data_IF_540339695934
#
_entry.id   IF_540339695934
#
_cell.length_a   1.000
_cell.length_b   1.000
_cell.length_c   1.000
_cell.angle_alpha   90.00
_cell.angle_beta   90.00
_cell.angle_gamma   90.00
#
_symmetry.space_group_name_H-M   'P 1'
#
loop_
_entity.id
_entity.type
_entity.pdbx_description
1 polymer ?
#
# COMPACT_ATOMS: atom_id res chain seq x y z
N UNK A 1 4.16 -30.85 23.71
CA UNK A 1 4.58 -32.14 23.03
C UNK A 1 5.41 -31.70 21.86
N UNK A 2 6.74 -32.16 21.59
CA UNK A 2 7.61 -31.76 20.98
C UNK A 2 6.75 -32.24 18.97
N UNK A 3 7.34 -32.24 18.40
CA UNK A 3 6.97 -32.47 16.88
C UNK A 3 7.57 -33.51 16.48
N UNK A 4 7.12 -34.72 15.95
CA UNK A 4 7.49 -35.96 15.12
C UNK A 4 8.36 -35.76 13.64
N UNK A 5 9.92 -35.53 14.14
CA UNK A 5 10.39 -35.13 12.95
C UNK A 5 10.77 -36.19 12.12
N UNK A 6 10.28 -37.48 12.04
CA UNK A 6 10.22 -38.49 11.36
C UNK A 6 9.51 -38.71 9.84
N UNK A 7 8.63 -37.78 9.96
CA UNK A 7 7.32 -37.50 9.10
C UNK A 7 7.74 -36.16 8.39
N UNK A 8 9.64 -35.78 8.23
CA UNK A 8 9.72 -34.35 7.41
C UNK A 8 10.40 -35.08 6.23
N UNK A 9 10.27 -33.96 4.96
CA UNK A 9 10.84 -34.61 4.44
C UNK A 9 12.15 -34.40 4.02
N UNK A 10 13.46 -35.11 3.70
CA UNK A 10 14.36 -35.01 3.32
C UNK A 10 15.29 -35.28 2.21
N UNK A 11 14.43 -35.79 1.20
CA UNK A 11 14.78 -36.06 0.08
C UNK A 11 14.59 -35.06 -1.01
N UNK A 12 15.73 -34.71 -1.98
CA UNK A 12 15.53 -34.04 -3.21
C UNK A 12 15.15 -34.30 -4.52
N UNK A 13 15.24 -35.70 -4.15
CA UNK A 13 14.91 -36.38 -5.76
C UNK A 13 14.25 -35.55 -6.73
N UNK A 14 13.16 -35.21 -6.44
CA UNK A 14 11.91 -34.42 -7.16
C UNK A 14 12.66 -33.47 -7.55
N UNK A 15 13.73 -33.04 -7.66
CA UNK A 15 14.60 -31.20 -7.71
C UNK A 15 15.69 -31.65 -8.95
N UNK A 16 15.93 -30.60 -10.25
CA UNK A 16 16.76 -31.14 -10.75
C UNK A 16 17.92 -31.00 -10.61
N UNK A 17 18.82 -32.35 -10.76
CA UNK A 17 20.34 -32.21 -10.42
C UNK A 17 21.13 -31.15 -10.00
N UNK A 18 21.00 -29.96 -10.82
CA UNK A 18 21.73 -28.90 -11.33
C UNK A 18 21.70 -28.23 -9.85
N UNK A 19 20.14 -28.14 -9.76
CA UNK A 19 19.42 -27.15 -8.61
C UNK A 19 20.05 -27.98 -7.48
N UNK A 20 19.82 -29.56 -7.27
CA UNK A 20 20.25 -29.96 -5.98
C UNK A 20 21.98 -29.59 -5.54
N UNK A 21 22.89 -29.85 -6.70
CA UNK A 21 24.05 -28.67 -6.81
C UNK A 21 24.31 -27.59 -5.89
N UNK A 22 22.97 -26.64 -6.46
CA UNK A 22 22.92 -25.25 -6.12
C UNK A 22 22.19 -25.35 -4.53
N UNK A 23 21.69 -26.00 -4.13
CA UNK A 23 21.28 -26.21 -2.86
C UNK A 23 22.03 -26.68 -2.28
N UNK A 24 23.01 -27.95 -2.51
CA UNK A 24 23.77 -28.41 -1.38
C UNK A 24 25.26 -27.51 -1.26
N UNK A 25 25.68 -26.52 -2.22
CA UNK A 25 26.15 -25.47 -2.07
C UNK A 25 26.28 -24.41 -1.10
N UNK A 26 24.77 -23.68 -1.24
CA UNK A 26 23.92 -23.10 0.16
C UNK A 26 24.08 -23.37 0.97
N UNK A 27 23.44 -24.73 1.22
CA UNK A 27 23.21 -25.30 2.54
C UNK A 27 24.89 -25.76 3.07
N UNK A 28 25.64 -25.62 2.91
CA UNK A 28 27.46 -25.57 2.93
C UNK A 28 27.53 -24.22 3.38
N UNK A 29 28.01 -23.42 2.73
CA UNK A 29 28.31 -22.08 2.41
C UNK A 29 27.85 -20.99 3.74
N UNK A 30 26.29 -21.51 4.02
CA UNK A 30 25.50 -21.04 4.95
C UNK A 30 26.26 -21.72 6.48
N UNK A 31 26.34 -22.85 6.54
CA UNK A 31 26.88 -23.28 7.78
C UNK A 31 28.35 -23.11 8.02
N UNK A 32 29.42 -22.53 7.11
CA UNK A 32 30.36 -22.01 6.70
C UNK A 32 30.24 -20.38 7.28
N UNK A 33 29.71 -19.42 7.14
CA UNK A 33 29.86 -18.42 7.05
C UNK A 33 28.63 -17.76 7.97
N UNK A 34 27.36 -18.52 8.65
CA UNK A 34 26.83 -18.03 9.44
C UNK A 34 27.18 -17.73 11.43
N UNK A 35 27.27 -16.44 11.39
CA UNK A 35 28.08 -15.98 12.39
C UNK A 35 27.10 -16.40 13.82
N UNK A 36 26.14 -17.26 13.40
CA UNK A 36 24.87 -17.71 14.43
C UNK A 36 25.02 -19.18 14.07
N UNK A 37 24.61 -19.57 15.42
CA UNK A 37 23.91 -21.02 15.52
C UNK A 37 22.57 -21.66 14.98
N UNK A 38 22.84 -22.22 13.64
CA UNK A 38 21.50 -21.80 12.90
C UNK A 38 20.92 -23.47 13.75
N UNK A 39 19.94 -23.52 13.59
CA UNK A 39 18.77 -24.48 14.49
C UNK A 39 18.74 -25.73 12.98
N UNK A 40 17.74 -25.09 12.08
CA UNK A 40 17.58 -25.59 10.97
C UNK A 40 17.72 -24.78 9.60
N UNK A 41 17.35 -25.78 8.19
CA UNK A 41 17.69 -25.13 6.91
C UNK A 41 16.34 -25.56 6.54
N UNK A 42 15.58 -25.42 5.67
CA UNK A 42 14.36 -25.40 5.20
C UNK A 42 14.57 -25.28 3.53
N UNK A 43 14.16 -26.17 2.76
CA UNK A 43 13.77 -25.94 1.69
C UNK A 43 12.03 -25.71 1.53
N UNK A 44 11.79 -24.48 1.14
CA UNK A 44 10.52 -24.12 0.55
C UNK A 44 9.51 -24.12 -0.75
N UNK A 45 8.64 -23.47 -0.68
CA UNK A 45 8.36 -22.99 -2.02
C UNK A 45 8.03 -23.97 -3.47
N UNK A 46 8.76 -23.48 -4.46
CA UNK A 46 7.80 -24.68 -5.45
C UNK A 46 8.91 -25.54 -5.73
N UNK A 47 10.42 -25.27 -5.49
CA UNK A 47 11.26 -26.23 -6.00
C UNK A 47 10.55 -27.53 -4.46
N UNK A 48 10.57 -27.49 -3.34
CA UNK A 48 10.00 -28.35 -2.13
C UNK A 48 8.91 -29.16 -3.11
N UNK A 49 8.05 -28.31 -3.47
CA UNK A 49 6.70 -29.45 -3.85
C UNK A 49 6.86 -29.46 -5.11
N UNK A 50 7.96 -29.51 -5.81
CA UNK A 50 8.19 -29.67 -6.90
C UNK A 50 7.32 -29.71 -8.29
N UNK A 51 6.48 -28.16 -7.91
CA UNK A 51 5.69 -27.47 -9.05
C UNK A 51 6.30 -26.36 -9.44
N UNK A 52 7.87 -26.11 -9.42
CA UNK A 52 8.48 -25.09 -10.31
C UNK A 52 8.18 -25.26 -11.66
N UNK A 53 8.32 -23.90 -12.04
CA UNK A 53 8.43 -23.34 -13.53
C UNK A 53 9.83 -23.20 -13.92
N UNK A 54 10.23 -23.44 -14.73
CA UNK A 54 11.21 -23.49 -16.39
C UNK A 54 11.14 -23.84 -17.30
N UNK A 55 10.05 -22.19 -17.47
CA UNK A 55 10.05 -21.48 -18.49
C UNK A 55 10.27 -20.75 -19.61
N UNK A 56 10.97 -21.07 -21.16
CA UNK A 56 11.71 -20.24 -21.96
C UNK A 56 10.52 -20.01 -22.61
N UNK A 57 9.44 -19.02 -23.17
CA UNK A 57 8.98 -18.50 -24.03
C UNK A 57 9.25 -17.71 -25.08
N UNK A 58 9.37 -18.02 -26.58
CA UNK A 58 9.81 -16.95 -27.84
C UNK A 58 8.12 -16.49 -27.49
N UNK A 59 8.43 -14.72 -27.57
CA UNK A 59 7.05 -14.60 -27.29
C UNK A 59 6.54 -14.54 -29.05
N UNK A 60 5.43 -14.40 -29.80
CA UNK A 60 5.04 -13.70 -30.95
C UNK A 60 6.19 -12.58 -32.09
N UNK A 61 6.82 -11.30 -31.33
CA UNK A 61 7.29 -11.19 -31.62
C UNK A 61 9.08 -11.45 -31.70
N UNK A 62 9.26 -12.39 -31.01
CA UNK A 62 10.79 -13.19 -30.94
C UNK A 62 11.52 -13.06 -29.98
N UNK A 63 10.85 -11.93 -28.83
CA UNK A 63 11.70 -12.29 -27.38
C UNK A 63 11.44 -13.23 -26.55
N UNK A 64 12.69 -13.79 -25.98
CA UNK A 64 12.73 -14.88 -25.43
C UNK A 64 12.78 -14.08 -23.85
N UNK A 65 11.38 -14.51 -23.43
CA UNK A 65 11.00 -14.62 -21.76
C UNK A 65 10.91 -15.92 -20.80
N UNK A 66 11.81 -15.66 -20.00
CA UNK A 66 12.30 -16.44 -19.38
C UNK A 66 11.68 -16.42 -17.91
N UNK A 67 10.76 -17.55 -17.81
CA UNK A 67 10.31 -17.19 -16.35
C UNK A 67 10.82 -18.63 -15.40
N UNK A 68 11.84 -18.13 -14.64
CA UNK A 68 12.42 -19.51 -13.51
C UNK A 68 11.98 -19.59 -12.30
N UNK A 69 11.79 -20.41 -11.42
CA UNK A 69 11.56 -20.21 -10.16
C UNK A 69 12.20 -20.13 -9.71
N UNK A 70 12.32 -19.13 -8.28
CA UNK A 70 13.72 -19.22 -7.48
C UNK A 70 13.38 -19.95 -6.41
N UNK A 71 14.84 -20.09 -5.98
CA UNK A 71 15.22 -21.80 -5.17
C UNK A 71 14.62 -20.91 -3.53
N UNK A 72 13.73 -20.84 -2.88
CA UNK A 72 13.33 -20.67 -1.28
C UNK A 72 13.50 -21.17 -0.28
N UNK A 73 14.63 -20.48 0.85
CA UNK A 73 15.57 -21.30 1.63
C UNK A 73 14.86 -20.06 2.84
N UNK A 74 14.34 -21.17 3.99
CA UNK A 74 14.19 -20.80 5.23
C UNK A 74 15.22 -21.36 6.46
N UNK A 75 16.45 -20.47 6.43
CA UNK A 75 17.00 -20.69 7.95
C UNK A 75 16.66 -20.02 9.31
N UNK A 76 16.65 -21.16 10.09
CA UNK A 76 16.10 -20.96 11.13
C UNK A 76 17.16 -20.77 12.43
N UNK A 77 17.60 -19.97 13.28
CA UNK A 77 18.81 -19.15 14.02
C UNK A 77 18.29 -19.77 15.61
N UNK A 78 19.10 -20.28 16.26
CA UNK A 78 19.12 -20.90 17.44
C UNK A 78 18.39 -19.60 18.30
N UNK A 79 17.50 -19.82 19.44
CA UNK A 79 16.82 -18.99 20.73
C UNK A 79 16.25 -17.80 20.30
N UNK A 80 16.21 -16.63 20.74
CA UNK A 80 15.68 -15.29 20.17
C UNK A 80 16.13 -14.50 19.35
N UNK A 81 15.27 -14.10 18.30
CA UNK A 81 15.82 -12.77 17.78
C UNK A 81 16.32 -11.51 18.26
N UNK A 82 17.77 -11.24 17.90
CA UNK A 82 18.41 -10.30 18.51
C UNK A 82 18.54 -9.30 17.77
N UNK A 83 19.27 -7.98 18.01
CA UNK A 83 19.61 -6.66 17.45
C UNK A 83 20.86 -7.21 16.68
N UNK A 84 21.91 -8.27 17.15
CA UNK A 84 22.70 -8.60 15.84
C UNK A 84 22.30 -9.38 14.92
N UNK A 85 21.14 -10.14 15.21
CA UNK A 85 20.47 -11.05 14.21
C UNK A 85 19.80 -10.22 12.94
N UNK A 86 19.25 -9.38 13.37
CA UNK A 86 18.85 -7.97 12.66
C UNK A 86 19.16 -7.43 11.62
N UNK A 87 20.98 -7.45 12.09
CA UNK A 87 22.07 -6.69 11.53
C UNK A 87 22.72 -7.53 10.64
N UNK A 88 22.91 -8.71 11.16
CA UNK A 88 23.86 -9.57 10.59
C UNK A 88 23.56 -10.59 9.37
N UNK A 89 22.17 -11.24 9.63
CA UNK A 89 21.50 -11.90 9.13
C UNK A 89 21.05 -11.54 7.27
N UNK A 90 20.60 -10.00 6.83
CA UNK A 90 19.64 -9.49 5.47
C UNK A 90 21.00 -9.80 4.76
N UNK A 91 22.79 -9.05 5.47
CA UNK A 91 23.59 -8.93 4.91
C UNK A 91 24.19 -10.15 3.78
N UNK A 92 24.21 -11.18 5.09
CA UNK A 92 24.81 -12.49 4.89
C UNK A 92 23.66 -13.79 3.63
N UNK A 93 22.76 -13.26 3.98
CA UNK A 93 21.30 -13.79 2.89
C UNK A 93 21.47 -13.48 1.65
N UNK A 94 21.75 -11.95 1.32
CA UNK A 94 22.17 -11.36 0.41
C UNK A 94 23.58 -11.85 -0.67
N UNK A 95 24.17 -12.16 0.22
CA UNK A 95 25.89 -12.72 -0.31
C UNK A 95 25.84 -14.05 -0.52
N UNK A 96 24.99 -14.85 0.12
CA UNK A 96 24.61 -15.77 -0.79
C UNK A 96 23.87 -16.30 -1.93
N UNK A 97 23.24 -15.47 -2.23
CA UNK A 97 21.98 -14.83 -3.63
C UNK A 97 23.20 -14.39 -4.79
N UNK A 98 24.29 -13.78 -4.19
CA UNK A 98 25.33 -13.02 -5.33
C UNK A 98 26.39 -13.83 -5.50
N UNK A 99 26.38 -15.37 -4.71
CA UNK A 99 27.43 -16.37 -5.41
C UNK A 99 27.28 -16.85 -6.86
N UNK A 100 28.23 -16.51 -7.43
CA UNK A 100 28.45 -16.77 -8.90
C UNK A 100 28.20 -18.20 -9.49
N UNK A 101 28.00 -18.39 -10.36
CA UNK A 101 27.09 -20.23 -11.15
C UNK A 101 25.84 -20.59 -10.42
N UNK A 102 25.21 -20.29 -10.02
CA UNK A 102 24.49 -20.70 -9.14
C UNK A 102 23.12 -20.90 -10.73
N UNK A 103 22.70 -21.99 -10.70
CA UNK A 103 21.95 -22.47 -11.86
C UNK A 103 20.32 -21.87 -11.94
N UNK A 104 19.69 -21.04 -10.84
CA UNK A 104 18.71 -20.38 -10.31
C UNK A 104 18.63 -19.30 -9.27
N UNK A 105 18.08 -18.13 -9.24
CA UNK A 105 18.03 -17.38 -8.36
C UNK A 105 17.32 -17.60 -6.95
N UNK A 106 18.43 -17.24 -6.30
CA UNK A 106 17.59 -17.90 -4.80
C UNK A 106 16.98 -16.69 -3.69
N UNK A 107 15.80 -17.00 -3.29
CA UNK A 107 15.34 -15.92 -2.21
C UNK A 107 15.59 -17.11 -0.82
N UNK A 108 16.38 -16.02 0.34
CA UNK A 108 16.48 -16.64 1.28
C UNK A 108 15.87 -15.64 2.63
N UNK A 109 15.17 -16.30 3.33
CA UNK A 109 15.02 -15.46 4.82
C UNK A 109 15.42 -16.37 5.57
N UNK A 110 15.29 -15.90 7.13
CA UNK A 110 15.57 -16.31 8.08
C UNK A 110 14.30 -15.62 9.61
N UNK A 111 14.81 -17.12 10.10
CA UNK A 111 13.79 -16.53 11.38
C UNK A 111 14.87 -17.28 12.96
N UNK A 112 13.62 -16.83 13.87
CA UNK A 112 14.21 -16.96 15.10
C UNK A 112 13.82 -18.00 15.19
N UNK A 113 14.42 -19.54 15.95
CA UNK A 113 14.02 -20.82 16.20
C UNK A 113 12.13 -20.54 17.40
N UNK A 114 12.32 -19.11 18.52
CA UNK A 114 11.29 -19.07 19.09
C UNK A 114 10.16 -18.95 18.32
N UNK A 115 10.51 -17.92 17.21
CA UNK A 115 9.55 -17.26 16.33
C UNK A 115 8.93 -18.59 15.72
N UNK A 116 9.72 -19.41 14.65
CA UNK A 116 9.29 -20.24 14.15
C UNK A 116 8.48 -21.16 14.73
N UNK A 117 8.91 -21.52 15.94
CA UNK A 117 7.99 -22.57 16.96
C UNK A 117 6.69 -21.95 17.47
N UNK A 118 6.35 -20.73 18.07
CA UNK A 118 5.43 -19.32 17.99
C UNK A 118 4.56 -19.59 16.68
N UNK A 119 4.82 -19.41 16.05
CA UNK A 119 3.90 -18.92 14.45
C UNK A 119 3.42 -20.57 14.03
N UNK A 120 3.82 -22.03 14.59
CA UNK A 120 3.66 -23.12 14.60
C UNK A 120 2.24 -23.09 15.76
N UNK A 121 2.42 -23.01 16.84
CA UNK A 121 1.69 -22.75 18.10
C UNK A 121 0.38 -21.70 17.67
N UNK A 122 0.58 -21.02 16.87
CA UNK A 122 -0.35 -19.61 16.21
C UNK A 122 -1.10 -20.70 15.11
N UNK A 123 -0.86 -21.44 14.32
CA UNK A 123 -1.11 -21.62 13.18
C UNK A 123 -1.31 -20.79 11.94
N UNK A 124 -0.13 -20.14 11.67
CA UNK A 124 0.49 -19.01 10.78
C UNK A 124 0.98 -20.22 9.56
N UNK A 125 -0.07 -20.00 8.63
CA UNK A 125 -0.11 -21.42 7.60
C UNK A 125 1.40 -21.34 6.73
N UNK A 126 2.34 -20.23 6.76
CA UNK A 126 3.61 -19.95 6.15
C UNK A 126 4.46 -21.01 6.47
N UNK A 127 4.39 -21.61 8.19
CA UNK A 127 5.44 -21.72 8.96
C UNK A 127 4.82 -23.37 8.63
N UNK A 128 3.60 -23.77 8.91
CA UNK A 128 2.86 -24.93 9.01
C UNK A 128 3.29 -25.48 7.70
N UNK A 129 2.74 -24.63 6.32
CA UNK A 129 3.19 -25.46 4.74
C UNK A 129 4.65 -25.59 5.00
N UNK A 130 5.59 -24.77 5.67
CA UNK A 130 7.31 -24.75 5.61
C UNK A 130 7.16 -26.52 6.22
N UNK A 131 6.53 -27.02 7.34
CA UNK A 131 6.69 -27.96 7.70
C UNK A 131 5.90 -29.22 7.13
N UNK A 132 4.59 -28.88 6.67
CA UNK A 132 4.29 -30.20 5.65
C UNK A 132 4.62 -30.36 4.45
N UNK A 133 5.23 -29.16 3.87
CA UNK A 133 5.44 -29.19 1.97
C UNK A 133 6.99 -28.70 1.79
N UNK A 134 7.70 -28.75 3.16
CA UNK A 134 8.70 -27.84 2.64
C UNK A 134 10.23 -29.79 2.69
N UNK A 135 11.63 -29.18 2.41
CA UNK A 135 12.48 -30.02 2.60
C UNK A 135 13.74 -29.83 3.59
N UNK A 136 13.70 -31.00 4.55
CA UNK A 136 15.01 -30.45 5.47
C UNK A 136 15.98 -30.80 4.83
N UNK A 137 16.42 -29.62 4.93
CA UNK A 137 18.09 -29.77 4.20
C UNK A 137 19.26 -29.76 5.62
N UNK A 138 19.13 -28.93 7.13
CA UNK A 138 20.15 -29.49 8.01
C UNK A 138 19.04 -29.20 9.14
N UNK A 139 19.17 -30.17 10.01
CA UNK A 139 18.66 -29.90 11.32
C UNK A 139 19.98 -29.89 12.22
N UNK A 140 19.71 -29.25 13.57
CA UNK A 140 21.04 -29.44 14.05
C UNK A 140 20.13 -29.77 15.67
N UNK A 141 19.40 -30.91 16.15
CA UNK A 141 18.45 -31.11 16.97
C UNK A 141 17.62 -30.27 17.63
N UNK A 142 16.77 -29.50 16.35
CA UNK A 142 15.89 -28.12 16.84
C UNK A 142 14.68 -29.38 17.61
N UNK A 143 13.88 -28.81 18.87
CA UNK A 143 12.78 -29.27 18.95
C UNK A 143 11.46 -28.39 18.37
N UNK A 144 11.28 -29.10 17.56
CA UNK A 144 10.54 -27.98 16.63
C UNK A 144 8.72 -28.58 17.25
N UNK A 145 8.19 -27.20 17.54
CA UNK A 145 6.67 -27.16 18.03
C UNK A 145 5.60 -27.96 17.23
N UNK A 146 4.60 -28.81 17.72
CA UNK A 146 3.56 -29.33 16.96
C UNK A 146 2.74 -28.08 16.46
N UNK A 147 2.62 -28.34 14.92
CA UNK A 147 1.76 -27.36 14.48
C UNK A 147 0.47 -27.36 14.84
N UNK A 148 0.10 -26.06 15.71
CA UNK A 148 -1.28 -26.16 15.72
C UNK A 148 -2.55 -25.93 14.40
N UNK A 149 -3.34 -26.65 14.31
CA UNK A 149 -4.75 -26.57 13.21
C UNK A 149 -5.64 -25.00 13.90
N UNK A 150 -5.58 -24.09 13.70
CA UNK A 150 -6.76 -23.25 14.16
C UNK A 150 -8.12 -23.97 13.98
N UNK A 151 -9.03 -23.29 14.71
CA UNK A 151 -10.77 -23.90 14.65
C UNK A 151 -11.22 -22.80 13.68
N UNK A 152 -12.17 -23.22 13.15
CA UNK A 152 -12.79 -21.99 12.29
C UNK A 152 -13.22 -20.63 12.87
N UNK A 153 -13.44 -20.22 14.47
CA UNK A 153 -13.72 -19.18 15.22
C UNK A 153 -12.06 -18.40 15.39
N UNK A 154 -11.17 -19.08 15.71
CA UNK A 154 -9.86 -18.54 15.50
C UNK A 154 -9.15 -17.80 14.07
N UNK A 155 -9.28 -19.22 13.26
CA UNK A 155 -9.20 -18.53 11.84
C UNK A 155 -9.90 -16.96 11.42
N UNK A 156 -10.99 -16.84 12.05
CA UNK A 156 -11.87 -15.59 11.52
C UNK A 156 -11.50 -14.91 12.37
N UNK A 157 -10.83 -14.56 13.65
CA UNK A 157 -10.34 -13.77 14.50
C UNK A 157 -9.07 -13.36 13.98
N UNK A 158 -8.21 -14.25 13.91
CA UNK A 158 -6.93 -13.64 12.75
C UNK A 158 -7.17 -12.95 11.37
N UNK A 159 -8.03 -13.57 10.88
CA UNK A 159 -8.34 -12.73 9.15
C UNK A 159 -9.22 -11.42 9.66
N UNK A 160 -9.80 -11.46 10.52
CA UNK A 160 -10.00 -9.58 10.89
C UNK A 160 -9.08 -8.89 11.48
N UNK A 161 -8.25 -9.56 12.10
CA UNK A 161 -7.26 -8.48 12.28
C UNK A 161 -6.08 -8.17 11.54
N UNK A 162 -6.36 -8.93 10.53
CA UNK A 162 -5.38 -8.72 9.65
C UNK A 162 -5.89 -7.72 8.30
N UNK A 163 -6.93 -8.23 8.29
CA UNK A 163 -7.35 -7.32 7.18
C UNK A 163 -7.77 -6.05 7.67
N UNK A 164 -8.35 -5.70 9.07
CA UNK A 164 -8.30 -4.39 9.80
C UNK A 164 -7.13 -3.16 9.54
N UNK A 165 -5.99 -4.25 10.03
CA UNK A 165 -4.72 -3.51 10.20
C UNK A 165 -3.96 -3.44 8.15
N UNK A 166 -3.92 -4.14 7.95
CA UNK A 166 -3.31 -4.06 6.35
C UNK A 166 -4.44 -3.41 5.26
N UNK A 167 -5.43 -3.34 5.26
CA UNK A 167 -6.35 -2.72 4.71
C UNK A 167 -7.02 -1.50 5.02
N UNK A 168 -7.06 -1.48 6.45
CA UNK A 168 -7.36 0.06 7.39
C UNK A 168 -5.57 0.58 6.70
N UNK A 169 -4.18 0.15 6.82
CA UNK A 169 -3.13 1.22 6.43
C UNK A 169 -3.66 1.63 4.69
N UNK A 170 -3.80 0.50 4.07
CA UNK A 170 -3.99 0.34 2.83
C UNK A 170 -5.09 2.25 2.53
N UNK A 171 -6.11 1.92 3.63
CA UNK A 171 -7.48 3.42 3.64
C UNK A 171 -6.47 4.25 3.98
N UNK A 172 -5.25 4.48 4.80
CA UNK A 172 -4.43 5.81 4.80
C UNK A 172 -3.92 6.20 3.99
N UNK A 173 -2.79 5.19 2.97
CA UNK A 173 -2.77 5.79 1.84
C UNK A 173 -3.33 6.25 0.83
N UNK A 174 -4.14 5.43 0.64
CA UNK A 174 -5.33 5.90 -0.05
C UNK A 174 -5.53 7.58 -0.34
N UNK A 175 -6.10 7.97 0.95
CA UNK A 175 -6.30 8.98 1.54
C UNK A 175 -5.28 9.89 1.42
N UNK A 176 -3.52 9.61 1.63
CA UNK A 176 -2.54 10.52 1.11
C UNK A 176 -2.32 10.37 -0.30
N UNK A 177 -3.17 9.88 -0.86
CA UNK A 177 -2.60 9.45 -2.59
C UNK A 177 -3.92 10.24 -3.25
N UNK A 178 -4.89 10.66 -2.66
CA UNK A 178 -6.15 11.58 -2.89
C UNK A 178 -5.88 13.06 -3.18
N UNK A 179 -5.23 13.27 -1.69
CA UNK A 179 -4.90 14.37 -1.68
C UNK A 179 -3.59 15.08 -2.32
N UNK A 180 -1.77 14.46 -2.64
CA UNK A 180 -1.39 14.19 -3.59
C UNK A 180 -1.95 14.79 -5.35
N UNK A 181 -3.00 13.98 -5.35
CA UNK A 181 -3.12 13.96 -6.75
C UNK A 181 -4.35 15.24 -7.09
N UNK A 182 -5.32 15.37 -5.68
CA UNK A 182 -5.93 16.93 -6.05
C UNK A 182 -4.81 18.13 -6.07
N UNK A 183 -3.58 17.88 -5.75
CA UNK A 183 -2.83 18.90 -5.97
C UNK A 183 -2.05 19.43 -6.52
N UNK A 184 -1.79 18.16 -8.07
CA UNK A 184 -1.35 18.27 -8.77
C UNK A 184 0.20 17.59 -8.70
N UNK A 185 0.31 16.58 -7.44
CA UNK A 185 1.87 16.74 -6.76
C UNK A 185 1.94 15.07 -7.31
N UNK A 186 1.98 14.59 -8.63
CA UNK A 186 2.03 13.38 -9.20
C UNK A 186 3.41 12.31 -8.43
N UNK A 187 4.20 12.91 -8.06
CA UNK A 187 5.77 11.99 -7.75
C UNK A 187 5.13 11.64 -5.79
N UNK A 188 4.26 12.48 -5.70
CA UNK A 188 4.08 12.29 -4.21
C UNK A 188 2.77 11.20 -4.52
N UNK A 189 1.85 11.46 -5.08
CA UNK A 189 1.03 10.79 -5.14
C UNK A 189 0.98 8.96 -6.17
N UNK A 190 2.08 8.84 -6.92
CA UNK A 190 2.44 7.39 -7.37
C UNK A 190 2.91 7.12 -6.18
N UNK A 191 3.73 7.33 -5.19
CA UNK A 191 4.27 6.89 -4.23
C UNK A 191 3.35 6.45 -2.90
N UNK A 192 2.10 7.02 -3.00
CA UNK A 192 1.10 6.49 -1.99
C UNK A 192 0.69 6.06 -2.38
N UNK A 193 -0.11 5.74 -3.86
CA UNK A 193 -0.48 4.76 -4.56
C UNK A 193 0.51 3.50 -4.53
N UNK A 194 1.62 3.53 -4.61
CA UNK A 194 1.92 2.28 -4.30
C UNK A 194 2.44 1.95 -3.08
N UNK A 195 1.79 2.26 -2.02
CA UNK A 195 2.65 1.85 -0.64
C UNK A 195 0.75 1.46 -0.78
N UNK A 196 -0.15 2.27 -0.92
CA UNK A 196 -1.42 2.12 -0.79
C UNK A 196 -1.79 0.25 -1.38
N UNK A 197 -0.62 0.10 -2.71
CA UNK A 197 -1.19 -1.25 -3.21
C UNK A 197 -0.26 -2.35 -2.75
N UNK A 198 1.09 -1.80 -1.92
CA UNK A 198 1.43 -2.95 -1.06
C UNK A 198 0.75 -3.54 0.14
N UNK A 199 -0.18 -2.89 0.86
CA UNK A 199 -0.91 -2.73 1.92
C UNK A 199 -2.23 -3.34 1.32
N UNK A 200 -2.91 -3.83 0.22
CA UNK A 200 -3.83 -4.50 -0.41
C UNK A 200 -3.26 -5.53 -0.53
N UNK A 201 -1.91 -5.97 -1.04
CA UNK A 201 -1.58 -7.88 -1.26
C UNK A 201 -1.06 -8.32 0.00
N UNK A 202 -0.58 -7.15 0.98
CA UNK A 202 -0.97 -7.58 2.13
C UNK A 202 -2.17 -8.32 3.29
N UNK A 203 -3.13 -7.04 2.62
CA UNK A 203 -4.49 -7.45 3.33
C UNK A 203 -4.66 -8.74 2.79
N UNK A 204 -4.66 -8.96 1.58
CA UNK A 204 -5.19 -10.34 0.96
C UNK A 204 -4.43 -11.57 1.15
N UNK A 205 -3.17 -11.45 1.06
CA UNK A 205 -2.43 -12.69 1.25
C UNK A 205 -2.37 -13.16 2.98
N UNK A 206 -2.13 -11.74 4.03
CA UNK A 206 -2.36 -11.93 5.63
C UNK A 206 -3.68 -12.60 5.58
N UNK A 207 -4.99 -12.03 5.03
CA UNK A 207 -6.42 -12.63 5.27
C UNK A 207 -6.74 -14.23 5.02
N UNK A 208 -6.12 -14.35 4.01
CA UNK A 208 -6.15 -15.44 3.27
C UNK A 208 -5.47 -16.87 3.41
N UNK A 209 -3.77 -16.47 4.04
CA UNK A 209 -2.99 -17.45 4.22
C UNK A 209 -2.62 -17.20 6.06
N UNK A 210 -3.17 -16.25 6.41
CA UNK A 210 -2.53 -15.45 7.87
C UNK A 210 -1.09 -15.66 7.74
N UNK A 211 -0.03 -14.95 6.46
CA UNK A 211 1.15 -14.82 6.72
C UNK A 211 1.22 -13.54 5.34
N UNK A 212 2.33 -12.75 5.85
CA UNK A 212 2.57 -11.54 4.92
C UNK A 212 4.06 -11.79 4.44
N UNK A 213 4.26 -12.15 3.47
CA UNK A 213 5.71 -12.12 2.88
C UNK A 213 6.62 -10.64 3.49
N UNK A 214 8.02 -10.76 3.50
CA UNK A 214 8.82 -10.03 3.80
C UNK A 214 9.36 -9.48 3.49
N UNK A 215 8.70 -8.69 2.09
CA UNK A 215 9.04 -8.10 0.95
C UNK A 215 7.97 -7.02 1.03
N UNK A 216 9.06 -5.81 0.00
CA UNK A 216 7.84 -4.81 -0.74
C UNK A 216 7.67 -4.50 -2.08
N UNK A 217 8.15 -5.52 -2.41
CA UNK A 217 8.19 -5.38 -4.19
C UNK A 217 7.22 -6.11 -4.76
N UNK A 218 5.88 -5.02 -5.08
CA UNK A 218 4.92 -5.31 -5.93
C UNK A 218 4.74 -6.84 -6.80
N UNK A 219 6.13 -7.01 -7.81
CA UNK A 219 5.96 -8.28 -8.54
C UNK A 219 5.78 -9.82 -7.66
N UNK A 220 6.91 -9.74 -6.45
CA UNK A 220 6.66 -10.67 -5.82
C UNK A 220 5.39 -10.63 -5.14
N UNK A 221 4.87 -9.44 -4.26
CA UNK A 221 3.57 -9.67 -3.92
C UNK A 221 2.42 -10.21 -4.93
N UNK A 222 2.60 -9.68 -6.40
CA UNK A 222 1.58 -10.36 -7.27
C UNK A 222 1.75 -11.85 -7.15
N UNK A 223 2.99 -12.78 -7.51
CA UNK A 223 3.41 -13.58 -8.04
C UNK A 223 2.78 -14.78 -6.71
N UNK A 224 2.98 -14.34 -5.51
CA UNK A 224 2.09 -15.00 -4.21
C UNK A 224 0.88 -14.88 -4.39
N UNK A 225 0.03 -13.64 -4.30
CA UNK A 225 -0.89 -13.66 -4.46
C UNK A 225 -1.86 -14.47 -5.89
N UNK A 226 -1.01 -14.30 -6.93
CA UNK A 226 -1.74 -15.26 -8.12
C UNK A 226 -1.35 -16.84 -8.00
N UNK A 227 -0.99 -17.11 -7.02
CA UNK A 227 -0.53 -18.87 -6.48
C UNK A 227 -2.41 -19.01 -5.85
N UNK A 228 -2.62 -18.37 -5.39
CA UNK A 228 -4.14 -18.14 -4.12
C UNK A 228 -4.95 -17.85 -5.32
N UNK A 229 -5.36 -16.92 -6.06
CA UNK A 229 -6.58 -16.84 -7.46
C UNK A 229 -6.06 -15.89 -8.61
N UNK A 230 -6.07 -16.51 -9.61
CA UNK A 230 -5.81 -16.41 -10.60
C UNK A 230 -6.39 -14.85 -11.27
N UNK A 231 -7.21 -14.72 -10.63
CA UNK A 231 -8.12 -13.15 -11.19
C UNK A 231 -7.17 -11.81 -10.77
N UNK A 232 -6.33 -12.03 -10.36
CA UNK A 232 -4.82 -10.91 -9.98
C UNK A 232 -4.42 -10.89 -11.50
N UNK A 233 -4.49 -11.82 -12.39
CA UNK A 233 -3.69 -11.65 -13.79
C UNK A 233 -4.72 -10.77 -14.42
N UNK A 234 -5.88 -10.53 -14.20
CA UNK A 234 -7.06 -9.82 -15.21
C UNK A 234 -6.56 -8.13 -14.33
N UNK A 235 -7.07 -7.98 -13.27
CA UNK A 235 -6.62 -7.01 -12.23
C UNK A 235 -5.09 -6.06 -13.19
N UNK A 236 -4.04 -6.99 -12.93
CA UNK A 236 -2.55 -6.23 -13.28
C UNK A 236 -2.37 -7.25 -14.47
N UNK A 237 -2.80 -7.40 -15.66
CA UNK A 237 -2.34 -8.02 -16.82
C UNK A 237 -0.41 -8.00 -17.06
N UNK A 238 -0.34 -8.87 -17.67
CA UNK A 238 1.23 -9.04 -17.85
C UNK A 238 1.53 -9.57 -19.49
N UNK A 239 0.25 -9.51 -20.21
CA UNK A 239 0.80 -10.08 -21.56
C UNK A 239 0.66 -8.59 -22.42
N UNK A 240 0.30 -7.56 -22.75
CA UNK A 240 0.20 -6.47 -23.46
C UNK A 240 1.91 -5.96 -23.32
N UNK A 241 2.73 -5.31 -24.11
CA UNK A 241 3.61 -4.37 -23.95
C UNK A 241 3.46 -3.10 -23.10
N UNK A 242 2.43 -2.46 -22.69
CA UNK A 242 1.64 -1.27 -22.04
C UNK A 242 1.70 -1.85 -20.97
N UNK A 243 1.11 -3.07 -20.36
CA UNK A 243 1.23 -3.26 -19.37
C UNK A 243 2.04 -3.80 -18.16
N UNK A 244 2.72 -4.56 -19.26
CA UNK A 244 4.32 -5.04 -18.81
C UNK A 244 5.10 -3.31 -18.52
N UNK A 245 4.96 -2.40 -18.89
CA UNK A 245 5.71 -0.99 -19.04
C UNK A 245 5.15 -0.25 -17.69
N UNK A 246 3.83 -0.47 -17.48
CA UNK A 246 2.85 0.43 -16.18
C UNK A 246 2.98 -0.60 -15.08
N UNK A 247 3.41 -1.70 -15.35
CA UNK A 247 3.31 -2.28 -13.83
C UNK A 247 5.05 -1.59 -13.33
N UNK A 248 5.94 -2.59 -14.49
CA UNK A 248 7.17 -2.40 -14.11
C UNK A 248 7.26 -1.25 -13.59
N UNK A 249 6.89 0.05 -14.38
CA UNK A 249 7.48 1.89 -13.65
C UNK A 249 6.46 1.65 -12.52
N UNK A 250 5.68 1.49 -12.10
CA UNK A 250 4.82 1.01 -10.83
C UNK A 250 5.81 0.57 -9.10
N UNK A 251 6.87 -0.43 -9.86
CA UNK A 251 6.89 -1.06 -9.22
C UNK A 251 8.61 -0.59 -8.70
N UNK A 252 8.76 0.04 -10.07
CA UNK A 252 10.44 1.55 -9.85
C UNK A 252 9.70 2.67 -8.98
N UNK A 253 8.58 3.10 -9.13
CA UNK A 253 8.19 4.18 -8.41
C UNK A 253 8.49 3.95 -6.79
N UNK A 254 8.68 3.42 -6.10
CA UNK A 254 8.82 3.10 -4.93
C UNK A 254 9.97 3.39 -4.54
N UNK A 255 11.09 3.57 -5.29
CA UNK A 255 12.65 3.59 -5.13
C UNK A 255 12.82 4.90 -5.70
N UNK A 256 12.37 5.59 -7.52
CA UNK A 256 12.30 6.53 -8.22
C UNK A 256 11.94 7.59 -7.28
N UNK A 257 10.72 8.16 -6.99
CA UNK A 257 9.74 8.97 -6.56
C UNK A 257 10.73 9.52 -5.52
N UNK A 258 11.50 8.48 -4.86
CA UNK A 258 12.86 8.95 -3.74
C UNK A 258 13.67 9.67 -3.52
N UNK A 259 14.48 8.83 -4.72
CA UNK A 259 16.02 8.96 -4.93
C UNK A 259 16.71 9.44 -6.18
N UNK A 260 15.40 9.59 -7.06
CA UNK A 260 16.14 10.21 -8.30
C UNK A 260 15.25 11.80 -8.22
N UNK A 261 16.31 12.86 -8.56
CA UNK A 261 16.15 14.62 -8.19
C UNK A 261 15.83 14.93 -9.44
N UNK A 262 15.41 14.52 -10.78
CA UNK A 262 14.54 14.26 -11.59
C UNK A 262 13.75 13.45 -12.14
N UNK A 263 12.04 12.78 -11.08
CA UNK A 263 11.46 11.54 -11.36
C UNK A 263 10.28 12.93 -11.85
N UNK A 264 9.76 12.28 -13.36
CA UNK A 264 8.23 12.71 -13.93
C UNK A 264 7.42 11.69 -13.88
N UNK A 265 6.10 12.06 -13.63
CA UNK A 265 4.81 11.14 -13.61
C UNK A 265 4.21 11.56 -15.02
N UNK A 266 4.02 10.70 -16.09
CA UNK A 266 2.58 10.90 -16.66
C UNK A 266 1.48 10.68 -16.15
N UNK A 267 0.60 12.13 -16.16
CA UNK A 267 -0.53 11.86 -15.97
C UNK A 267 -1.48 10.53 -16.48
N UNK A 268 -1.03 10.18 -17.68
CA UNK A 268 -1.76 9.48 -18.74
C UNK A 268 -1.44 8.06 -18.21
N UNK A 269 -0.31 7.48 -17.42
CA UNK A 269 0.22 6.52 -16.73
C UNK A 269 -0.14 6.53 -15.52
N UNK A 270 -0.20 7.46 -14.65
CA UNK A 270 -0.98 7.41 -13.10
C UNK A 270 -2.60 7.00 -13.51
N UNK A 271 -3.17 7.46 -14.45
CA UNK A 271 -4.41 7.57 -14.94
C UNK A 271 -4.65 5.88 -15.24
N UNK A 272 -4.36 5.20 -15.57
CA UNK A 272 -3.83 3.53 -16.19
C UNK A 272 -3.78 2.79 -14.62
N UNK A 273 -2.46 4.04 -13.96
CA UNK A 273 -2.79 2.48 -12.55
C UNK A 273 -3.73 2.81 -11.12
N UNK A 274 -4.35 4.09 -11.77
CA UNK A 274 -5.51 4.73 -10.38
C UNK A 274 -6.37 3.44 -10.79
N UNK A 275 -6.85 3.45 -12.41
CA UNK A 275 -7.98 2.52 -12.44
C UNK A 275 -7.75 0.97 -11.57
N UNK A 276 -6.47 0.46 -11.95
CA UNK A 276 -5.68 -0.79 -11.58
C UNK A 276 -6.24 -0.96 -10.80
N UNK A 277 -5.90 0.18 -9.47
CA UNK A 277 -5.40 0.00 -8.10
C UNK A 277 -6.56 0.09 -7.46
N UNK A 278 -7.68 1.52 -8.18
CA UNK A 278 -9.26 1.24 -7.62
C UNK A 278 -9.75 -0.38 -7.64
N UNK A 279 -9.85 -1.01 -9.55
CA UNK A 279 -10.00 -2.38 -9.09
C UNK A 279 -9.15 -3.42 -8.20
N UNK A 280 -8.35 -2.97 -7.75
CA UNK A 280 -7.46 -4.17 -6.94
C UNK A 280 -8.22 -3.52 -5.43
N UNK A 281 -8.31 -2.86 -5.23
CA UNK A 281 -8.84 -2.17 -3.49
C UNK A 281 -10.20 -2.83 -3.42
N UNK A 282 -11.11 -3.11 -4.51
CA UNK A 282 -12.44 -2.95 -4.24
C UNK A 282 -12.57 -4.97 -4.52
N UNK A 283 -11.64 -5.46 -5.43
CA UNK A 283 -11.39 -6.69 -5.40
C UNK A 283 -10.92 -7.37 -3.63
N UNK A 284 -10.03 -6.92 -3.37
CA UNK A 284 -9.63 -7.55 -1.88
C UNK A 284 -10.69 -6.76 -1.12
N UNK A 285 -11.00 -5.94 -0.85
CA UNK A 285 -12.22 -6.08 0.17
C UNK A 285 -13.24 -6.48 0.19
N UNK A 286 -13.92 -7.06 -1.10
CA UNK A 286 -14.93 -7.86 -1.13
C UNK A 286 -14.23 -9.33 -1.09
N UNK A 287 -13.10 -10.10 -1.41
CA UNK A 287 -12.51 -11.35 -1.37
C UNK A 287 -12.40 -11.65 0.06
N UNK A 288 -11.74 -10.43 1.31
CA UNK A 288 -11.31 -10.50 2.31
C UNK A 288 -12.44 -10.43 3.08
N UNK A 289 -13.51 -10.08 2.52
CA UNK A 289 -14.28 -10.15 4.01
C UNK A 289 -15.57 -11.37 4.01
N UNK A 290 -15.93 -11.81 2.31
CA UNK A 290 -16.23 -12.67 2.01
C UNK A 290 -15.00 -14.31 2.28
N UNK A 291 -14.15 -14.14 2.21
CA UNK A 291 -13.11 -15.43 3.40
C UNK A 291 -13.66 -14.87 4.55
N UNK A 292 -13.77 -13.93 5.55
CA UNK A 292 -13.71 -13.61 6.55
C UNK A 292 -15.23 -14.40 7.26
N UNK A 293 -16.23 -14.09 6.10
CA UNK A 293 -17.88 -14.36 6.54
C UNK A 293 -17.65 -16.14 6.29
N UNK A 294 -16.96 -16.59 5.67
CA UNK A 294 -17.10 -17.67 5.15
C UNK A 294 -16.92 -19.07 6.40
N UNK A 295 -15.87 -18.68 7.46
CA UNK A 295 -15.31 -19.05 8.65
C UNK A 295 -16.53 -19.48 9.09
N UNK A 296 -17.60 -17.80 9.39
CA UNK A 296 -18.48 -18.27 10.62
C UNK A 296 -19.77 -17.66 9.76
N UNK A 297 -20.32 -17.95 9.46
CA UNK A 297 -21.53 -17.04 8.56
C UNK A 297 -22.34 -16.60 9.20
N UNK A 298 -22.43 -17.22 10.27
CA UNK A 298 -23.99 -16.66 11.57
C UNK A 298 -23.44 -15.46 11.87
N UNK A 299 -22.17 -15.04 11.81
CA UNK A 299 -21.96 -14.01 12.91
C UNK A 299 -21.65 -12.40 11.48
N UNK A 300 -21.77 -12.79 10.66
CA UNK A 300 -21.71 -12.05 9.18
C UNK A 300 -21.23 -10.54 9.35
N UNK A 301 -19.74 -11.05 9.67
CA UNK A 301 -18.61 -9.52 10.02
C UNK A 301 -19.06 -8.57 8.90
N UNK A 302 -18.86 -8.73 7.51
CA UNK A 302 -19.01 -7.71 6.31
C UNK A 302 -20.14 -6.70 6.51
N UNK A 303 -21.56 -7.03 7.09
CA UNK A 303 -22.34 -6.25 7.05
C UNK A 303 -22.52 -5.15 8.37
N UNK A 304 -21.20 -5.66 9.15
CA UNK A 304 -21.37 -4.06 10.33
C UNK A 304 -19.30 -3.61 10.08
N UNK A 305 -19.11 -4.38 9.04
CA UNK A 305 -17.94 -3.34 8.53
C UNK A 305 -18.11 -2.00 8.05
N UNK A 306 -17.11 -0.90 8.83
CA UNK A 306 -17.21 0.01 8.68
C UNK A 306 -15.72 0.75 7.80
N UNK A 307 -15.87 1.22 7.02
CA UNK A 307 -14.85 1.63 6.12
C UNK A 307 -13.95 2.87 6.67
N UNK A 308 -12.63 2.96 6.99
CA UNK A 308 -11.96 3.79 7.52
C UNK A 308 -12.16 4.62 6.85
N UNK A 309 -11.90 4.65 4.98
CA UNK A 309 -12.35 5.77 4.15
C UNK A 309 -12.59 5.13 3.19
N UNK A 310 -13.34 5.82 2.15
CA UNK A 310 -13.96 5.47 1.34
C UNK A 310 -12.92 4.88 0.18
N UNK A 311 -14.19 3.64 -0.74
CA UNK A 311 -13.47 3.07 -1.74
C UNK A 311 -12.86 4.09 -2.70
N UNK A 312 -11.62 3.68 -3.66
CA UNK A 312 -11.59 4.42 -4.54
C UNK A 312 -12.80 4.53 -5.80
N UNK A 313 -12.64 5.90 -6.28
CA UNK A 313 -13.63 6.16 -7.47
C UNK A 313 -12.92 7.21 -7.73
N UNK A 314 -12.48 6.38 -8.88
CA UNK A 314 -11.56 7.16 -10.13
C UNK A 314 -12.30 8.15 -10.82
N UNK A 315 -13.20 8.17 -11.29
CA UNK A 315 -14.29 8.97 -11.67
C UNK A 315 -14.49 10.32 -10.97
N UNK A 316 -14.89 10.24 -9.41
CA UNK A 316 -15.85 10.94 -8.75
C UNK A 316 -14.31 11.91 -8.44
N UNK A 317 -12.62 10.96 -8.18
CA UNK A 317 -11.34 11.77 -7.77
C UNK A 317 -11.34 12.70 -9.09
N UNK A 318 -11.30 12.43 -10.35
CA UNK A 318 -11.29 13.20 -11.64
C UNK A 318 -12.31 14.26 -11.57
N UNK A 319 -13.62 13.81 -11.89
CA UNK A 319 -14.50 15.44 -11.47
C UNK A 319 -13.92 16.25 -10.63
N UNK A 320 -13.64 15.93 -9.58
CA UNK A 320 -13.03 16.96 -8.19
C UNK A 320 -12.18 18.10 -8.98
N UNK A 321 -13.10 19.47 -8.95
CA UNK A 321 -12.01 20.62 -9.16
C UNK A 321 -10.32 20.70 -8.31
N UNK A 322 -8.83 20.52 -8.96
CA UNK A 322 -7.99 20.63 -8.08
C UNK A 322 -8.02 21.92 -7.05
N UNK A 323 -7.51 21.13 -5.91
CA UNK A 323 -7.65 22.05 -4.35
C UNK A 323 -7.09 24.12 -5.01
N UNK A 324 -6.17 23.72 -5.77
CA UNK A 324 -5.34 24.80 -5.96
C UNK A 324 -6.23 25.27 -6.93
N UNK A 325 -7.15 24.92 -7.71
CA UNK A 325 -8.11 26.30 -8.92
C UNK A 325 -8.85 26.60 -7.74
N UNK A 326 -9.79 25.96 -7.42
CA UNK A 326 -10.41 26.37 -5.99
C UNK A 326 -10.01 27.78 -6.12
N UNK A 327 -8.88 27.44 -5.01
CA UNK A 327 -8.27 28.45 -4.20
C UNK A 327 -8.48 29.69 -4.58
N UNK A 328 -7.65 29.14 -5.91
CA UNK A 328 -7.62 30.77 -7.49
C UNK A 328 -8.72 31.41 -7.33
N UNK A 329 -9.69 30.48 -7.42
CA UNK A 329 -11.40 31.11 -8.17
C UNK A 329 -11.26 31.90 -6.64
N UNK A 330 -11.38 30.94 -5.54
CA UNK A 330 -11.66 31.66 -4.38
C UNK A 330 -11.58 33.40 -4.14
N UNK A 331 -10.00 33.44 -4.10
CA UNK A 331 -9.04 34.54 -4.23
C UNK A 331 -9.76 35.47 -5.36
N UNK A 332 -10.22 35.12 -6.86
CA UNK A 332 -10.35 36.05 -7.20
C UNK A 332 -11.63 36.51 -6.94
N UNK A 333 -12.33 35.36 -6.68
CA UNK A 333 -13.89 36.24 -6.27
C UNK A 333 -14.04 36.82 -4.90
N UNK A 334 -12.83 36.52 -4.16
CA UNK A 334 -12.01 37.63 -2.54
C UNK A 334 -11.99 38.90 -2.79
N UNK A 335 -11.21 38.71 -3.89
CA UNK A 335 -10.76 40.52 -4.74
C UNK A 335 -12.03 41.00 -5.07
N UNK A 336 -12.62 40.05 -6.13
CA UNK A 336 -14.31 41.31 -6.76
C UNK A 336 -15.05 42.09 -5.59
N UNK A 337 -15.00 41.17 -4.62
CA UNK A 337 -16.05 41.46 -3.55
C UNK A 337 -15.53 42.57 -2.96
N UNK A 338 -14.26 42.56 -2.62
CA UNK A 338 -13.41 43.41 -2.17
C UNK A 338 -13.29 44.50 -2.53
N UNK A 339 -13.26 44.77 -3.93
CA UNK A 339 -13.72 46.00 -5.00
C UNK A 339 -14.91 46.42 -4.57
N UNK A 340 -16.06 46.35 -4.62
CA UNK A 340 -17.16 46.14 -4.45
C UNK A 340 -17.41 47.28 -3.38
N UNK A 341 -16.86 46.46 -2.45
CA UNK A 341 -17.06 46.77 -1.18
C UNK A 341 -16.78 48.07 -1.18
N UNK A 342 -15.24 48.49 -1.92
CA UNK A 342 -14.99 49.94 -1.79
C UNK A 342 -16.08 50.95 -2.50
N UNK A 343 -16.38 50.29 -3.55
CA UNK A 343 -17.56 50.97 -4.37
C UNK A 343 -18.59 51.50 -3.70
N UNK A 344 -18.78 50.69 -2.96
CA UNK A 344 -20.36 51.09 -1.81
C UNK A 344 -20.11 52.28 -0.87
N UNK A 345 -18.40 51.65 -0.26
CA UNK A 345 -18.28 52.60 0.96
C UNK A 345 -18.08 54.18 0.31
N UNK A 346 -16.97 54.26 -1.07
CA UNK A 346 -16.61 55.82 -1.44
C UNK A 346 -18.48 55.97 -1.67
N UNK A 347 -19.39 55.35 -2.47
CA UNK A 347 -20.85 56.48 -2.40
C UNK A 347 -21.86 56.19 -0.84
N UNK A 348 -21.36 55.57 0.01
CA UNK A 348 -21.71 56.10 1.22
C UNK A 348 -21.17 57.22 1.67
N UNK A 349 -20.13 57.32 1.45
CA UNK A 349 -19.21 58.75 1.83
C UNK A 349 -20.11 59.94 1.49
N UNK A 350 -20.26 59.88 -0.29
CA UNK A 350 -20.92 60.72 -1.07
C UNK A 350 -22.14 61.31 -0.49
N UNK A 351 -22.83 60.13 -0.28
CA UNK A 351 -24.52 60.54 -0.01
C UNK A 351 -24.33 60.84 1.60
N UNK A 352 -23.11 60.84 2.39
CA UNK A 352 -22.72 61.56 4.33
C UNK A 352 -22.57 62.77 3.62
N UNK A 353 -21.95 62.71 2.65
CA UNK A 353 -21.44 64.62 2.24
C UNK A 353 -22.24 65.54 1.84
N UNK A 354 -23.42 64.88 0.87
CA UNK A 354 -24.57 65.38 0.37
C UNK A 354 -25.68 65.71 1.63
N UNK A 355 -25.13 64.92 2.14
CA UNK A 355 -26.52 65.17 3.65
C UNK A 355 -26.28 66.13 4.12
N UNK A 356 -24.69 66.48 4.76
CA UNK A 356 -24.53 67.32 5.51
C UNK A 356 -24.68 68.58 4.68
N UNK A 357 -24.22 68.38 3.09
CA UNK A 357 -24.37 70.12 2.09
C UNK A 357 -25.99 70.10 2.71
N UNK A 358 -26.79 69.37 2.67
CA UNK A 358 -28.43 69.72 2.69
C UNK A 358 -28.85 70.00 3.79
N UNK A 359 -28.06 69.67 4.86
CA UNK A 359 -28.63 70.20 6.35
C UNK A 359 -27.80 71.88 6.70
N UNK A 360 -26.87 71.85 6.02
CA UNK A 360 -26.05 73.48 6.09
C UNK A 360 -27.05 74.37 5.13
N UNK A 361 -27.85 73.44 4.11
CA UNK A 361 -28.54 74.50 2.87
C UNK A 361 -30.14 75.10 3.97
N UNK A 362 -30.32 73.53 4.51
CA UNK A 362 -31.88 73.80 5.73
C UNK A 362 -31.75 75.28 6.58
N UNK A 363 -30.40 74.89 7.54
CA UNK A 363 -30.39 76.17 8.69
C UNK A 363 -29.89 77.62 7.92
N UNK A 364 -29.68 77.52 6.69
CA UNK A 364 -29.41 78.84 6.22
C UNK A 364 -30.90 79.40 6.26
N UNK A 365 -31.80 78.16 5.07
CA UNK A 365 -33.06 78.79 4.84
C UNK A 365 -33.91 79.43 6.18
N UNK A 366 -33.47 78.78 6.98
CA UNK A 366 -34.29 78.84 8.62
C UNK A 366 -34.18 80.09 9.05
N UNK A 367 -32.78 80.49 8.90
CA UNK A 367 -32.02 81.47 9.59
C UNK A 367 -32.71 83.09 8.55
N UNK A 368 -32.64 82.72 7.50
CA UNK A 368 -33.36 83.95 6.15
C UNK A 368 -34.71 84.11 6.65
N UNK A 369 -35.75 82.97 6.83
CA UNK A 369 -36.81 83.11 7.53
C UNK A 369 -37.25 83.29 9.13
N UNK A 370 -36.44 83.10 9.47
CA UNK A 370 -36.60 83.97 10.73
C UNK A 370 -36.47 85.63 10.49
N UNK A 371 -35.07 85.57 9.63
CA UNK A 371 -34.72 87.32 9.88
C UNK A 371 -36.16 88.14 9.30
N UNK A 372 -36.61 87.51 8.09
CA UNK A 372 -37.68 87.64 7.58
C UNK A 372 -38.94 87.92 8.14
N UNK A 373 -39.62 87.12 9.05
CA UNK A 373 -40.63 87.01 10.32
C UNK A 373 -40.00 87.94 11.31
N UNK A 374 -39.07 88.22 11.45
CA UNK A 374 -38.77 89.82 12.36
C UNK A 374 -39.03 90.76 11.85
N UNK A 375 -38.44 90.94 10.53
CA UNK A 375 -38.87 91.90 9.58
C UNK A 375 -40.25 92.01 9.04
N UNK A 376 -41.26 91.78 9.61
CA UNK A 376 -42.40 91.80 9.01
C UNK A 376 -43.24 92.14 10.16
N UNK A 377 -42.91 91.33 11.49
CA UNK A 377 -43.18 92.08 12.99
C UNK A 377 -43.09 93.19 12.93
N UNK A 378 -41.75 93.84 12.58
CA UNK A 378 -41.31 95.04 13.24
C UNK A 378 -42.27 96.16 12.45
N UNK A 379 -42.41 95.73 11.57
CA UNK A 379 -43.47 96.67 10.48
C UNK A 379 -45.05 96.08 10.54
N UNK A 380 -45.45 95.83 11.44
CA UNK A 380 -47.18 95.67 12.07
C UNK A 380 -47.58 94.60 11.61
N UNK A 381 -46.75 93.84 10.51
CA UNK A 381 -47.51 92.49 9.79
C UNK A 381 -48.18 91.42 11.01
N UNK A 382 -48.78 90.63 10.91
CA UNK A 382 -49.40 89.89 12.15
C UNK A 382 -48.98 88.39 10.91
#
# INVERSE_FOLDING_TARGET
>A
MAYDKTTLQTSLDHVPENIQGDIRTATQWLTENCPFDIAMIWLFGSYARGDFINESRVTKDGMVSKYQSDVDILVVIQGKSTNATQRKMPPLLADLQDIEGLSAPFHCIYESAARFNSALRKGEYFYQDVVSEGVVLLDNSFELAKPQTLTLPERRALSIRYFERFFGKASQFHSMFEFNFQRGQLVGGIYNLHQMTEHLFASYLATMTHYKPRTHRLFELRAETKKLNRHISEIFPSVEKQDKKDFSFFCDAYIDARYKEHYDVNDEQIDRLMLRVEAFQHWVYEECLRAIDSFVPEENYSQNYLLYYPLMNVDELKARPLVEDVLNKTRYQLKESESKLGESEFRLGESEFRLAESKVALEEEMAKNATLLKKLRDAGIE
#
